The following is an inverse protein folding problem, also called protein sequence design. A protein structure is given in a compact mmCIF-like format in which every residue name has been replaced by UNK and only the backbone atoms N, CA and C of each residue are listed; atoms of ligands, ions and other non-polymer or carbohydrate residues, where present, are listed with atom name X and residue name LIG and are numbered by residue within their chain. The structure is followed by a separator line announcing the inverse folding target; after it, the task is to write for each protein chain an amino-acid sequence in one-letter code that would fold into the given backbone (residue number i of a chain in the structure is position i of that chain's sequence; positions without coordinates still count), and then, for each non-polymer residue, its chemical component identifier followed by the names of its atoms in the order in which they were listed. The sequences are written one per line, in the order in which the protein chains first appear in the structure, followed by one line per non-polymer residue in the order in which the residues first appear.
data_IF_818068602057
#
_entry.id   IF_818068602057
#
_cell.length_a   1.000
_cell.length_b   1.000
_cell.length_c   1.000
_cell.angle_alpha   90.00
_cell.angle_beta   90.00
_cell.angle_gamma   90.00
#
_symmetry.space_group_name_H-M   'P 1'
#
loop_
_entity.id
_entity.type
_entity.pdbx_description
1 polymer ?
#
# COMPACT_ATOMS: atom_id res chain seq x y z
N UNK A 1 -14.66 -12.29 5.41
CA UNK A 1 -14.21 -11.63 6.76
C UNK A 1 -14.06 -10.52 7.28
N UNK A 2 -14.54 -10.46 8.62
CA UNK A 2 -14.52 -8.96 9.35
C UNK A 2 -13.31 -7.94 9.42
N UNK A 3 -13.01 -7.00 10.53
CA UNK A 3 -12.24 -6.20 10.33
C UNK A 3 -10.66 -6.67 11.78
N UNK A 4 -11.98 -7.42 12.85
CA UNK A 4 -11.54 -8.37 13.88
C UNK A 4 -10.95 -9.58 13.13
N UNK A 5 -10.97 -9.87 12.02
CA UNK A 5 -10.60 -11.41 11.32
C UNK A 5 -9.61 -10.95 10.53
N UNK A 6 -9.27 -9.94 9.52
CA UNK A 6 -7.72 -9.13 9.30
C UNK A 6 -6.70 -9.22 10.48
N UNK A 7 -7.34 -8.47 11.59
CA UNK A 7 -6.52 -7.99 12.55
C UNK A 7 -6.14 -9.60 13.21
N UNK A 8 -6.90 -10.16 14.00
CA UNK A 8 -6.83 -11.46 14.77
C UNK A 8 -5.93 -12.38 13.55
N UNK A 9 -5.66 -12.13 11.85
CA UNK A 9 -5.02 -12.75 11.44
C UNK A 9 -3.43 -12.46 10.86
N UNK A 10 -3.59 -11.38 11.38
CA UNK A 10 -1.72 -10.44 11.42
C UNK A 10 -1.17 -10.39 12.81
N UNK A 11 -2.24 -10.33 13.92
CA UNK A 11 -2.07 -10.77 15.35
C UNK A 11 -1.19 -12.52 15.75
N UNK A 12 -2.13 -13.27 15.04
CA UNK A 12 -2.03 -14.58 14.90
C UNK A 12 -0.53 -15.24 14.16
N UNK A 13 -0.15 -14.50 12.94
CA UNK A 13 0.78 -14.51 12.23
C UNK A 13 1.59 -13.46 12.87
N UNK A 14 2.20 -12.73 13.72
CA UNK A 14 3.22 -12.43 14.60
C UNK A 14 3.82 -13.05 15.64
N UNK A 15 2.50 -13.78 16.74
CA UNK A 15 2.71 -14.20 17.67
C UNK A 15 3.63 -15.52 16.84
N UNK A 16 3.51 -16.47 15.79
CA UNK A 16 3.62 -17.60 15.43
C UNK A 16 5.15 -17.61 14.95
N UNK A 17 5.92 -15.74 14.29
CA UNK A 17 6.86 -15.57 13.95
C UNK A 17 7.88 -15.66 15.35
N UNK A 18 7.56 -14.91 16.41
CA UNK A 18 8.46 -15.09 17.94
C UNK A 18 8.26 -16.35 18.55
N UNK A 19 7.53 -17.03 18.94
CA UNK A 19 7.97 -18.62 19.02
C UNK A 19 8.42 -19.78 17.92
N UNK A 20 8.41 -19.63 16.91
CA UNK A 20 9.47 -20.41 16.29
C UNK A 20 10.73 -21.04 16.30
N UNK A 21 10.59 -21.72 17.49
CA UNK A 21 11.98 -22.44 16.88
C UNK A 21 12.14 -23.72 15.79
N UNK A 22 13.11 -23.37 15.22
CA UNK A 22 13.22 -24.17 13.97
C UNK A 22 13.36 -25.56 14.33
N UNK A 23 13.27 -26.20 14.94
CA UNK A 23 14.13 -27.90 15.29
C UNK A 23 14.67 -28.17 14.19
N UNK A 24 14.11 -27.93 13.13
CA UNK A 24 14.55 -28.68 11.67
C UNK A 24 16.06 -28.31 11.21
N UNK A 25 16.13 -27.33 11.52
CA UNK A 25 17.81 -26.81 11.45
C UNK A 25 18.53 -26.88 13.01
N UNK A 26 18.18 -27.37 14.02
CA UNK A 26 19.01 -28.12 15.05
C UNK A 26 19.78 -28.99 14.68
N UNK A 27 21.49 -29.12 15.17
CA UNK A 27 22.44 -30.19 14.69
C UNK A 27 23.32 -30.47 13.23
N UNK A 28 22.16 -29.29 12.35
CA UNK A 28 22.72 -29.37 11.02
C UNK A 28 24.26 -28.55 11.08
N UNK A 29 24.59 -28.63 10.11
CA UNK A 29 26.18 -28.30 9.54
C UNK A 29 26.06 -27.37 8.88
N UNK A 30 27.07 -26.55 8.44
CA UNK A 30 26.93 -25.30 7.69
C UNK A 30 26.78 -25.33 5.95
N UNK A 31 27.39 -26.66 5.59
CA UNK A 31 26.65 -26.93 4.18
C UNK A 31 25.25 -27.19 4.62
N UNK A 32 24.71 -27.68 5.28
CA UNK A 32 22.92 -27.95 5.03
C UNK A 32 22.60 -26.83 5.47
N UNK A 33 22.87 -26.00 6.37
CA UNK A 33 22.37 -24.57 6.77
C UNK A 33 22.32 -24.03 5.55
N UNK A 34 23.43 -23.69 4.38
CA UNK A 34 23.40 -23.02 3.44
C UNK A 34 22.81 -23.56 2.05
N UNK A 35 22.67 -24.77 2.05
CA UNK A 35 21.43 -25.61 1.22
C UNK A 35 20.09 -25.04 1.79
N UNK A 36 19.59 -24.79 2.94
CA UNK A 36 18.16 -24.51 3.41
C UNK A 36 17.87 -23.28 3.46
N UNK A 37 19.00 -21.99 3.35
CA UNK A 37 18.94 -20.74 3.15
C UNK A 37 18.65 -20.49 2.13
N UNK A 38 19.38 -21.56 0.47
CA UNK A 38 19.10 -20.95 -0.90
C UNK A 38 17.90 -22.02 -0.80
N UNK A 39 17.26 -22.51 -0.48
CA UNK A 39 16.14 -23.12 -0.73
C UNK A 39 14.50 -22.19 -0.52
N UNK A 40 15.02 -21.84 0.64
CA UNK A 40 14.06 -20.60 1.51
C UNK A 40 13.75 -19.44 1.07
N UNK A 41 15.25 -19.26 0.11
CA UNK A 41 15.42 -18.05 -0.99
C UNK A 41 14.67 -17.97 -2.15
N UNK A 42 14.96 -19.20 -2.85
CA UNK A 42 13.96 -19.38 -3.94
C UNK A 42 12.45 -19.61 -3.64
N UNK A 43 11.63 -19.60 -2.36
CA UNK A 43 10.27 -19.65 -2.27
C UNK A 43 10.28 -18.48 -2.09
N UNK A 44 10.90 -17.45 -1.23
CA UNK A 44 10.65 -16.07 -1.33
C UNK A 44 10.39 -15.33 -2.60
N UNK A 45 11.63 -15.50 -3.55
CA UNK A 45 11.51 -15.31 -4.88
C UNK A 45 10.31 -15.75 -5.29
N UNK A 46 9.88 -16.67 -5.82
CA UNK A 46 8.40 -17.26 -6.50
C UNK A 46 7.72 -16.27 -6.02
N UNK A 47 7.37 -15.94 -4.03
CA UNK A 47 5.83 -15.99 -3.49
C UNK A 47 5.62 -14.24 -3.97
N UNK A 48 7.08 -13.98 -4.11
CA UNK A 48 7.30 -12.05 -4.30
C UNK A 48 7.11 -12.18 -5.63
N UNK A 49 7.66 -13.22 -6.67
CA UNK A 49 6.67 -13.10 -7.97
C UNK A 49 5.15 -13.44 -8.56
N UNK A 50 4.27 -14.03 -7.80
CA UNK A 50 3.17 -14.32 -7.57
C UNK A 50 2.51 -13.80 -6.97
N UNK A 51 2.76 -12.61 -5.88
CA UNK A 51 2.40 -11.24 -5.63
C UNK A 51 2.59 -10.48 -6.07
N UNK A 52 3.50 -10.50 -7.43
CA UNK A 52 3.65 -8.75 -8.25
C UNK A 52 2.64 -9.00 -9.06
N UNK A 53 2.43 -10.24 -9.82
CA UNK A 53 1.13 -10.87 -10.80
C UNK A 53 0.19 -10.81 -9.96
N UNK A 54 -0.58 -11.23 -8.76
CA UNK A 54 -1.93 -11.04 -8.22
C UNK A 54 -2.07 -9.44 -7.82
N UNK A 55 -0.95 -8.77 -7.91
CA UNK A 55 -1.28 -7.25 -7.47
C UNK A 55 -1.27 -6.76 -8.51
N UNK A 56 -0.77 -6.27 -9.69
CA UNK A 56 -1.21 -6.22 -11.03
C UNK A 56 -2.45 -6.79 -11.12
N UNK A 57 -3.03 -7.10 -11.09
CA UNK A 57 -4.26 -8.21 -11.59
C UNK A 57 -5.05 -6.86 -10.36
N UNK A 58 -4.96 -7.32 -9.36
CA UNK A 58 -5.89 -6.26 -8.40
C UNK A 58 -5.85 -5.03 -8.78
N UNK A 59 -4.44 -4.61 -8.94
CA UNK A 59 -4.53 -2.71 -9.66
C UNK A 59 -5.73 -2.41 -10.85
N UNK A 60 -5.62 -3.48 -11.61
CA UNK A 60 -5.89 -3.09 -12.83
C UNK A 60 -7.59 -3.42 -12.90
N UNK A 61 -8.42 -3.77 -11.64
CA UNK A 61 -9.52 -4.63 -11.77
C UNK A 61 -10.39 -3.08 -10.93
N UNK A 62 -9.21 -2.37 -9.65
CA UNK A 62 -9.51 -1.23 -8.66
C UNK A 62 -9.40 0.04 -9.55
N UNK A 63 -8.67 -0.20 -10.51
CA UNK A 63 -7.96 1.08 -11.10
C UNK A 63 -8.40 1.30 -12.37
N UNK A 64 -9.14 0.50 -12.88
CA UNK A 64 -9.52 0.65 -14.65
C UNK A 64 -11.05 -0.04 -14.66
N UNK A 65 -10.66 -1.29 -14.58
CA UNK A 65 -12.43 -2.25 -14.76
C UNK A 65 -13.27 -2.01 -14.28
N UNK A 66 -13.04 -2.27 -13.07
CA UNK A 66 -14.35 -1.58 -11.98
C UNK A 66 -14.79 -0.19 -12.30
N UNK A 67 -13.76 0.41 -11.97
CA UNK A 67 -14.42 2.33 -12.16
C UNK A 67 -15.34 1.95 -13.56
N UNK A 68 -14.74 1.60 -14.61
CA UNK A 68 -14.94 1.86 -16.20
C UNK A 68 -16.25 0.97 -16.29
N UNK A 69 -16.53 0.24 -15.60
CA UNK A 69 -17.93 -0.68 -16.03
C UNK A 69 -18.94 0.01 -14.90
N UNK A 70 -18.76 0.48 -13.83
CA UNK A 70 -19.69 0.73 -12.55
C UNK A 70 -19.85 2.56 -12.83
N UNK A 71 -19.07 3.02 -14.12
CA UNK A 71 -19.47 4.49 -14.96
C UNK A 71 -20.27 4.42 -15.99
N UNK A 72 -20.27 3.07 -16.40
CA UNK A 72 -20.77 2.70 -18.16
C UNK A 72 -22.33 2.48 -17.23
N UNK A 73 -22.21 1.72 -16.34
CA UNK A 73 -23.77 1.55 -15.46
C UNK A 73 -24.37 2.46 -14.51
N UNK A 74 -23.99 3.86 -14.62
CA UNK A 74 -24.29 4.71 -13.84
C UNK A 74 -24.23 4.98 -12.59
N UNK A 75 -23.18 3.90 -12.01
CA UNK A 75 -23.23 3.29 -10.10
C UNK A 75 -22.13 4.17 -9.86
N UNK A 76 -22.49 4.99 -8.78
CA UNK A 76 -21.02 5.82 -7.50
C UNK A 76 -20.84 4.47 -6.76
N UNK A 77 -22.06 3.96 -6.33
CA UNK A 77 -21.86 2.71 -5.13
C UNK A 77 -22.95 1.27 -5.50
N UNK A 78 -22.31 0.30 -5.22
CA UNK A 78 -23.51 -1.10 -5.16
C UNK A 78 -22.61 -1.89 -3.44
N UNK A 79 -23.65 -2.43 -2.85
CA UNK A 79 -23.46 -3.43 -2.07
C UNK A 79 -23.37 -4.82 -2.89
N UNK A 80 -22.30 -5.78 -2.48
CA UNK A 80 -22.47 -7.10 -2.86
C UNK A 80 -22.53 -7.76 -1.55
N UNK A 81 -23.41 -8.82 -1.73
CA UNK A 81 -23.14 -9.96 -0.38
C UNK A 81 -22.18 -10.68 -0.40
N UNK A 82 -21.76 -11.27 1.30
CA UNK A 82 -20.42 -11.71 0.81
C UNK A 82 -19.26 -10.74 0.91
N UNK A 83 -19.16 -9.64 0.21
CA UNK A 83 -17.82 -8.89 0.03
C UNK A 83 -17.77 -7.61 0.23
N UNK A 84 -19.35 -6.75 0.65
CA UNK A 84 -19.23 -5.67 1.38
C UNK A 84 -20.12 -4.45 0.73
N UNK A 85 -19.71 -3.17 0.87
CA UNK A 85 -20.16 -1.95 0.14
C UNK A 85 -18.99 -1.67 -0.85
N UNK A 86 -19.08 -1.49 -2.09
CA UNK A 86 -18.02 -1.01 -3.39
C UNK A 86 -18.66 0.37 -3.80
N UNK A 87 -17.55 1.35 -3.89
CA UNK A 87 -17.97 2.41 -4.11
C UNK A 87 -16.51 3.28 -5.00
N UNK A 88 -16.85 3.73 -5.92
CA UNK A 88 -15.95 5.01 -6.43
C UNK A 88 -15.55 6.05 -5.28
N UNK A 89 -14.19 5.97 -5.45
CA UNK A 89 -13.07 6.86 -4.78
C UNK A 89 -12.47 7.59 -5.58
N UNK A 90 -12.11 9.10 -5.18
CA UNK A 90 -11.10 9.65 -5.72
C UNK A 90 -9.65 9.93 -4.52
N UNK A 91 -8.62 9.53 -5.40
CA UNK A 91 -6.72 9.14 -5.17
C UNK A 91 -6.31 10.24 -5.47
N UNK A 92 -5.29 10.39 -5.32
CA UNK A 92 -3.84 11.01 -5.55
C UNK A 92 -2.79 9.95 -5.62
N UNK A 93 -2.12 9.83 -6.92
CA UNK A 93 -0.81 9.83 -7.09
C UNK A 93 0.38 11.21 -6.28
N UNK A 94 1.03 10.59 -5.57
CA UNK A 94 2.16 12.13 -5.25
C UNK A 94 3.32 11.57 -5.45
N UNK A 95 4.20 12.56 -6.27
CA UNK A 95 6.05 11.90 -6.33
C UNK A 95 6.81 13.76 -6.21
N UNK A 96 7.78 13.46 -5.76
CA UNK A 96 9.01 14.53 -5.76
C UNK A 96 9.51 14.32 -6.76
N UNK A 97 9.43 15.48 -7.45
CA UNK A 97 10.49 15.16 -8.90
C UNK A 97 11.98 15.09 -8.35
N UNK A 98 13.04 13.92 -8.54
CA UNK A 98 14.60 14.40 -8.17
C UNK A 98 14.81 15.40 -8.28
N UNK A 99 14.75 16.12 -9.34
CA UNK A 99 15.52 18.08 -9.15
C UNK A 99 15.21 18.63 -8.10
N UNK A 100 13.80 18.59 -7.75
CA UNK A 100 13.33 19.26 -6.31
C UNK A 100 12.79 18.98 -5.30
N UNK A 101 13.86 17.89 -5.26
CA UNK A 101 14.18 16.96 -3.61
C UNK A 101 14.58 18.15 -2.34
N UNK A 102 15.78 18.74 -2.57
CA UNK A 102 16.10 19.19 -1.42
C UNK A 102 14.73 20.35 -0.91
N UNK A 103 14.15 21.13 -2.49
CA UNK A 103 13.35 22.32 -1.90
C UNK A 103 12.02 21.48 -1.31
N UNK A 104 11.57 20.60 -2.03
CA UNK A 104 10.46 20.03 -1.17
C UNK A 104 10.73 19.69 0.37
N UNK A 105 11.56 19.08 0.19
CA UNK A 105 12.22 18.97 1.60
C UNK A 105 12.19 20.21 2.96
N UNK A 106 12.59 20.66 2.55
CA UNK A 106 12.53 22.59 2.63
C UNK A 106 11.46 23.38 2.68
N UNK A 107 10.29 23.09 1.86
CA UNK A 107 9.33 23.38 1.62
C UNK A 107 8.27 22.66 2.78
N UNK A 108 8.11 21.39 3.06
CA UNK A 108 7.46 20.41 3.94
C UNK A 108 8.60 21.03 5.45
N UNK A 109 9.46 21.20 5.37
CA UNK A 109 9.30 21.91 6.87
C UNK A 109 9.44 23.46 7.29
N UNK A 110 9.33 24.62 5.81
CA UNK A 110 8.73 25.26 6.76
C UNK A 110 7.13 25.91 6.88
N UNK A 111 6.40 24.81 6.08
CA UNK A 111 4.95 24.49 6.25
C UNK A 111 4.51 23.81 7.49
N UNK A 112 5.11 23.24 8.50
CA UNK A 112 5.16 22.67 9.77
C UNK A 112 4.72 20.75 9.64
N UNK A 113 5.28 20.37 8.23
CA UNK A 113 5.23 19.33 7.93
C UNK A 113 6.35 18.53 8.41
N UNK A 114 7.09 19.03 9.11
CA UNK A 114 8.51 17.89 9.88
C UNK A 114 8.26 16.62 10.08
N UNK A 115 6.83 16.51 10.84
CA UNK A 115 6.66 15.34 11.10
C UNK A 115 6.47 14.32 10.53
N UNK A 116 6.64 14.20 9.49
CA UNK A 116 6.32 13.53 8.38
C UNK A 116 7.77 13.03 7.52
N UNK A 117 9.07 13.67 7.95
CA UNK A 117 10.44 13.99 7.37
C UNK A 117 11.09 12.55 8.79
N UNK A 118 10.98 11.67 8.93
CA UNK A 118 11.81 10.70 9.62
C UNK A 118 12.72 10.09 8.83
N UNK A 119 13.97 10.92 8.65
CA UNK A 119 15.04 10.44 8.00
C UNK A 119 14.57 10.40 6.54
N UNK A 120 13.39 9.67 5.73
CA UNK A 120 13.61 10.09 4.46
C UNK A 120 11.35 9.73 4.66
N UNK A 121 11.02 10.30 3.97
CA UNK A 121 9.61 10.92 3.34
C UNK A 121 8.66 9.81 2.87
N UNK A 122 7.85 8.98 3.92
CA UNK A 122 7.10 8.21 3.33
C UNK A 122 6.14 8.64 2.84
N UNK A 123 6.04 7.27 1.44
CA UNK A 123 4.83 8.02 0.60
C UNK A 123 3.35 8.00 1.00
N UNK A 124 3.27 7.22 1.52
CA UNK A 124 1.75 7.50 2.39
C UNK A 124 1.72 8.47 3.06
N UNK A 125 2.47 9.26 4.33
CA UNK A 125 2.24 10.29 4.79
C UNK A 125 2.24 11.42 4.02
N UNK A 126 2.90 11.65 2.71
CA UNK A 126 3.12 12.37 1.87
C UNK A 126 1.86 12.70 1.14
N UNK A 127 1.56 11.50 0.45
CA UNK A 127 0.33 11.72 -0.20
C UNK A 127 -1.06 12.14 1.07
N UNK A 128 -0.92 11.60 1.99
CA UNK A 128 -2.26 11.90 3.17
C UNK A 128 -1.80 13.51 3.45
N UNK A 129 -0.87 14.45 3.08
CA UNK A 129 -0.66 15.61 3.94
C UNK A 129 -1.29 16.24 2.66
N UNK A 130 -0.85 16.07 1.08
CA UNK A 130 -1.18 16.47 -0.26
C UNK A 130 -2.51 16.41 -0.34
N UNK A 131 -3.11 15.63 0.11
CA UNK A 131 -4.54 15.40 -0.08
C UNK A 131 -5.04 16.00 0.89
N UNK A 132 -5.03 15.74 2.17
CA UNK A 132 -5.88 17.04 2.81
C UNK A 132 -5.27 18.55 2.28
N UNK A 133 -4.09 19.10 1.85
CA UNK A 133 -4.04 20.50 1.63
C UNK A 133 -4.97 20.87 0.62
N UNK A 134 -5.09 20.38 -0.60
CA UNK A 134 -5.75 19.91 -1.70
C UNK A 134 -7.35 19.76 -1.39
N UNK A 135 -7.85 19.13 -0.53
CA UNK A 135 -9.09 19.17 0.32
C UNK A 135 -9.31 20.63 0.83
N UNK A 136 -8.42 21.48 1.18
CA UNK A 136 -8.46 22.51 1.83
C UNK A 136 -8.38 24.12 0.88
N UNK A 137 -8.08 23.52 -0.22
CA UNK A 137 -7.97 24.49 -1.48
C UNK A 137 -6.79 25.15 -1.35
N UNK A 138 -5.61 24.15 -0.79
CA UNK A 138 -4.32 25.29 -0.25
C UNK A 138 -3.63 24.64 -2.07
N UNK A 139 -2.45 25.59 -2.27
CA UNK A 139 -1.70 25.77 -3.88
C UNK A 139 -0.69 24.47 -3.27
N UNK A 140 -0.48 23.46 -3.92
CA UNK A 140 0.68 23.13 -3.72
C UNK A 140 1.22 23.15 -4.75
N UNK A 141 2.81 24.14 -4.59
CA UNK A 141 4.04 23.81 -5.50
C UNK A 141 4.24 22.89 -6.78
N UNK A 142 3.82 23.09 -8.06
CA UNK A 142 3.90 21.85 -9.25
C UNK A 142 5.10 21.27 -9.46
N UNK A 143 5.90 22.77 -9.44
CA UNK A 143 7.46 22.37 -9.46
C UNK A 143 8.39 21.79 -8.39
N UNK A 144 7.54 21.61 -7.35
CA UNK A 144 8.24 20.69 -5.90
C UNK A 144 7.37 19.14 -5.81
N UNK A 145 6.30 19.39 -6.28
CA UNK A 145 5.20 18.04 -5.64
C UNK A 145 4.79 17.73 -7.81
N UNK A 146 4.11 16.39 -7.53
CA UNK A 146 3.54 16.00 -8.71
C UNK A 146 2.26 15.17 -7.77
N UNK A 147 1.13 15.71 -8.28
CA UNK A 147 0.06 15.38 -7.76
C UNK A 147 -0.85 14.92 -8.85
N UNK A 148 -0.93 13.44 -9.02
CA UNK A 148 -2.31 13.28 -10.44
C UNK A 148 -3.06 12.74 -9.82
N UNK A 149 -4.51 12.98 -10.06
CA UNK A 149 -5.70 12.17 -9.36
C UNK A 149 -6.18 11.07 -10.02
N UNK A 150 -6.73 10.42 -9.59
CA UNK A 150 -7.35 9.40 -10.20
C UNK A 150 -8.54 8.69 -9.18
N UNK A 151 -9.48 7.78 -10.33
CA UNK A 151 -11.03 7.04 -9.69
C UNK A 151 -9.76 5.93 -9.14
N UNK A 152 -10.58 5.48 -8.08
CA UNK A 152 -10.74 3.43 -7.82
C UNK A 152 -12.05 3.20 -7.31
N UNK A 153 -11.96 1.74 -7.37
CA UNK A 153 -13.02 1.15 -6.33
C UNK A 153 -12.68 1.02 -5.06
N UNK A 154 -13.03 1.19 -4.07
CA UNK A 154 -12.82 0.65 -2.71
C UNK A 154 -13.79 -0.15 -2.35
N UNK A 155 -13.41 -1.19 -1.40
CA UNK A 155 -14.36 -2.14 -0.68
C UNK A 155 -14.39 -1.73 0.98
N UNK A 156 -15.32 -1.50 1.24
CA UNK A 156 -15.52 -0.90 2.43
C UNK A 156 -16.37 -2.24 3.06
N UNK A 157 -16.26 -2.92 4.30
CA UNK A 157 -17.37 -3.83 4.89
C UNK A 157 -18.54 -3.11 5.59
N UNK A 158 -19.87 -3.78 4.88
CA UNK A 158 -21.07 -3.61 5.23
C UNK A 158 -21.14 -3.85 6.87
N UNK A 159 -21.48 -3.12 7.91
CA UNK A 159 -21.55 -3.91 9.01
C UNK A 159 -22.76 -4.83 9.23
#
# INVERSE_FOLDING_TARGET
MKAKDVDNFVEKTAKDIESQAYPEYEGCNSQQLARFMHDVHKELDRITEEKSSAQKRFDHLRMTKLPDTMENEGLESFKLEGVGRITLTSDIWVRIPSKSRERAYTWLRDNQFSDIIVGTINAGSLKATMKGLLAKGAKIPEDLFTCTPFTRASITRSS
#
